data_IF_588976429401
#
_entry.id   IF_588976429401
#
_cell.length_a   1.000
_cell.length_b   1.000
_cell.length_c   1.000
_cell.angle_alpha   90.00
_cell.angle_beta   90.00
_cell.angle_gamma   90.00
#
_symmetry.space_group_name_H-M   'P 1'
#
loop_
_entity.id
_entity.type
_entity.pdbx_description
1 polymer ?
#
# COMPACT_ATOMS: atom_id res chain seq x y z
N UNK A 1 -14.88 -3.69 -9.46
CA UNK A 1 -12.90 -3.45 -10.24
C UNK A 1 -13.28 -2.81 -10.96
N UNK A 2 -14.04 -3.09 -12.40
CA UNK A 2 -13.65 -1.75 -13.74
C UNK A 2 -13.87 -0.47 -13.10
N UNK A 3 -15.11 -0.22 -12.60
CA UNK A 3 -15.19 0.96 -11.91
C UNK A 3 -14.59 1.76 -10.63
N UNK A 4 -14.14 0.76 -10.11
CA UNK A 4 -12.99 1.17 -9.17
C UNK A 4 -11.28 1.56 -9.78
N UNK A 5 -11.29 0.37 -10.75
CA UNK A 5 -10.13 1.03 -11.21
C UNK A 5 -10.44 2.42 -12.09
N UNK A 6 -11.34 2.62 -12.69
CA UNK A 6 -11.59 3.77 -13.51
C UNK A 6 -11.59 5.01 -11.89
N UNK A 7 -11.74 4.96 -11.02
CA UNK A 7 -11.79 5.76 -10.02
C UNK A 7 -10.49 5.99 -9.30
N UNK A 8 -9.66 4.91 -9.44
CA UNK A 8 -8.27 5.09 -8.83
C UNK A 8 -7.20 5.90 -9.68
N UNK A 9 -7.86 5.66 -11.65
CA UNK A 9 -6.98 6.24 -12.47
C UNK A 9 -7.34 7.46 -12.42
N UNK A 10 -8.70 7.85 -12.38
CA UNK A 10 -9.11 9.28 -12.05
C UNK A 10 -8.50 9.91 -10.92
N UNK A 11 -8.10 9.77 -9.92
CA UNK A 11 -7.65 10.10 -9.05
C UNK A 11 -5.94 10.23 -8.85
N UNK A 12 -5.26 9.56 -9.81
CA UNK A 12 -4.20 9.83 -10.55
C UNK A 12 -3.36 8.63 -9.37
N UNK A 13 -4.27 7.62 -8.88
CA UNK A 13 -3.22 6.60 -8.72
C UNK A 13 -2.02 5.55 -9.56
N UNK A 14 -0.77 4.83 -9.37
CA UNK A 14 -0.44 4.83 -10.28
C UNK A 14 -0.48 3.61 -10.06
N UNK A 15 -0.85 3.00 -8.72
CA UNK A 15 -1.00 1.07 -8.53
C UNK A 15 -1.79 0.80 -7.13
N UNK A 16 -2.11 0.11 -7.41
CA UNK A 16 -3.01 -0.82 -5.95
C UNK A 16 -1.91 -2.01 -5.07
N UNK A 17 -1.85 -1.82 -4.11
CA UNK A 17 -1.15 -3.13 -3.32
C UNK A 17 -1.70 -3.78 -2.20
N UNK A 18 -1.99 -5.10 -3.22
CA UNK A 18 -3.03 -6.35 -2.49
C UNK A 18 -2.54 -6.72 -1.35
N UNK A 19 -3.29 -6.81 -0.36
CA UNK A 19 -3.29 -7.99 0.48
C UNK A 19 -3.03 -9.04 0.26
N UNK A 20 -2.34 -9.87 0.47
CA UNK A 20 -2.25 -11.46 -0.07
C UNK A 20 -3.30 -12.07 0.81
N UNK A 21 -4.22 -13.30 -0.02
CA UNK A 21 -5.32 -13.58 0.53
C UNK A 21 -4.51 -14.85 -0.18
N UNK A 22 -4.61 -16.30 0.07
CA UNK A 22 -4.70 -17.42 -0.68
C UNK A 22 -5.70 -17.93 -1.22
N UNK A 23 -6.13 -18.95 -2.12
CA UNK A 23 -6.68 -18.98 -3.31
C UNK A 23 -7.34 -20.20 -2.18
N UNK A 24 -9.20 -19.68 -2.30
CA UNK A 24 -10.34 -20.44 -1.67
C UNK A 24 -10.37 -19.61 -0.22
N UNK A 25 -9.84 -18.39 0.42
CA UNK A 25 -9.91 -18.22 1.54
C UNK A 25 -11.55 -16.61 1.40
N UNK A 26 -11.86 -16.90 0.25
CA UNK A 26 -12.85 -15.56 -0.36
C UNK A 26 -12.48 -14.08 -0.71
N UNK A 27 -11.34 -13.67 0.60
CA UNK A 27 -10.76 -12.51 0.15
C UNK A 27 -9.55 -12.41 -0.88
N UNK A 28 -9.26 -13.21 -1.42
CA UNK A 28 -8.60 -13.10 -2.59
C UNK A 28 -9.68 -12.63 -3.51
N UNK A 29 -10.65 -12.34 -4.04
CA UNK A 29 -11.51 -12.40 -4.99
C UNK A 29 -11.25 -10.89 -5.39
N UNK A 30 -10.93 -10.17 -5.03
CA UNK A 30 -10.88 -9.13 -5.52
C UNK A 30 -9.73 -8.33 -5.93
N UNK A 31 -8.38 -9.41 -5.62
CA UNK A 31 -7.04 -9.43 -6.64
C UNK A 31 -7.49 -10.09 -7.80
N UNK A 32 -8.59 -11.08 -7.63
CA UNK A 32 -8.86 -12.02 -8.99
C UNK A 32 -9.52 -11.12 -9.90
N UNK A 33 -10.49 -10.47 -9.40
CA UNK A 33 -11.25 -9.88 -10.38
C UNK A 33 -10.61 -8.56 -10.90
N UNK A 34 -9.80 -8.28 -9.96
CA UNK A 34 -8.83 -6.99 -10.71
C UNK A 34 -7.90 -7.48 -12.16
N UNK A 35 -7.18 -8.74 -11.43
CA UNK A 35 -6.39 -9.69 -12.71
C UNK A 35 -7.08 -9.97 -13.86
N UNK A 36 -8.40 -10.28 -14.02
CA UNK A 36 -9.14 -10.69 -14.98
C UNK A 36 -10.35 -9.10 -15.87
N UNK A 37 -9.32 -8.39 -15.42
CA UNK A 37 -10.23 -6.80 -15.63
C UNK A 37 -9.60 -6.26 -17.47
N UNK A 38 -10.65 -5.86 -18.15
CA UNK A 38 -10.30 -5.45 -19.65
C UNK A 38 -9.66 -4.31 -18.99
N UNK A 39 -9.50 -3.25 -17.95
CA UNK A 39 -8.81 -2.64 -17.58
C UNK A 39 -7.50 -2.47 -16.87
N UNK A 40 -7.37 -3.55 -16.12
CA UNK A 40 -6.11 -3.92 -15.42
C UNK A 40 -4.87 -3.57 -15.84
N UNK A 41 -4.86 -2.73 -17.21
CA UNK A 41 -3.62 -2.32 -17.86
C UNK A 41 -3.45 -1.11 -17.35
N UNK A 42 -4.38 -0.01 -17.21
CA UNK A 42 -4.73 1.04 -16.76
C UNK A 42 -4.16 1.76 -15.06
N UNK A 43 -3.64 0.45 -14.67
CA UNK A 43 -3.31 0.71 -13.05
C UNK A 43 -2.68 -0.82 -12.58
N UNK A 44 -1.38 0.00 -12.12
CA UNK A 44 -0.18 -1.40 -12.02
C UNK A 44 -0.46 -2.07 -10.57
N UNK A 45 -0.25 -3.11 -10.16
CA UNK A 45 -0.05 -3.70 -8.98
C UNK A 45 1.16 -3.99 -8.37
N UNK A 46 1.16 -4.11 -6.84
CA UNK A 46 1.81 -5.27 -6.15
C UNK A 46 1.31 -5.95 -4.70
N UNK A 47 2.06 -6.44 -4.34
CA UNK A 47 1.41 -7.50 -3.30
C UNK A 47 2.24 -6.67 -1.91
N UNK A 48 0.79 -7.11 -0.66
CA UNK A 48 1.36 -7.03 0.71
C UNK A 48 1.79 -8.31 1.20
N UNK A 49 2.82 -9.53 1.32
CA UNK A 49 2.45 -10.32 2.43
C UNK A 49 2.39 -10.38 3.45
N UNK A 50 2.29 -11.39 4.13
CA UNK A 50 2.28 -11.30 5.75
C UNK A 50 1.29 -11.37 6.26
N UNK A 51 -0.15 -10.60 5.35
CA UNK A 51 -1.27 -10.22 6.16
C UNK A 51 -1.70 -11.97 6.32
N UNK A 52 -1.72 -12.68 5.35
CA UNK A 52 -2.29 -14.49 5.37
C UNK A 52 -1.49 -15.43 5.30
N UNK A 53 -1.87 -16.61 4.91
CA UNK A 53 -0.53 -17.66 4.86
C UNK A 53 -0.70 -17.49 3.06
N UNK A 54 1.03 -17.78 3.24
CA UNK A 54 1.04 -17.52 1.89
C UNK A 54 2.13 -18.93 1.37
N UNK A 55 2.09 -20.02 0.87
CA UNK A 55 2.51 -21.09 0.35
C UNK A 55 4.33 -20.56 -0.33
N UNK A 56 5.19 -21.37 -0.15
CA UNK A 56 6.10 -20.84 -0.44
C UNK A 56 6.76 -21.87 -2.08
N UNK A 57 5.95 -23.47 -1.99
CA UNK A 57 5.84 -24.23 -2.93
C UNK A 57 4.62 -23.92 -4.04
N UNK A 58 3.57 -23.33 -3.75
CA UNK A 58 2.69 -22.91 -4.31
C UNK A 58 2.24 -21.49 -5.10
N UNK A 59 2.83 -20.47 -3.94
CA UNK A 59 1.70 -19.15 -4.36
C UNK A 59 3.56 -18.44 -4.70
N UNK A 60 4.57 -18.70 -4.51
CA UNK A 60 5.92 -18.02 -4.70
C UNK A 60 5.83 -17.81 -5.88
N UNK A 61 6.38 -19.27 -6.53
CA UNK A 61 6.21 -19.14 -7.91
C UNK A 61 5.39 -18.83 -8.60
N UNK A 62 4.25 -18.58 -8.73
CA UNK A 62 2.41 -17.60 -9.21
C UNK A 62 3.04 -16.42 -9.06
N UNK A 63 3.42 -16.14 -7.32
CA UNK A 63 4.16 -14.46 -7.79
C UNK A 63 4.81 -13.84 -8.65
N UNK A 64 6.02 -14.69 -8.53
CA UNK A 64 7.37 -14.27 -9.75
C UNK A 64 7.22 -14.48 -10.90
N UNK A 65 6.34 -15.61 -11.10
CA UNK A 65 5.68 -15.11 -12.56
C UNK A 65 5.17 -14.06 -13.04
N UNK A 66 4.43 -13.12 -12.31
CA UNK A 66 3.63 -11.95 -12.31
C UNK A 66 4.77 -10.74 -12.19
N UNK A 67 5.61 -11.05 -11.75
CA UNK A 67 7.03 -10.02 -11.60
C UNK A 67 7.30 -9.13 -12.60
N UNK A 68 7.06 -10.62 -13.96
CA UNK A 68 7.62 -9.66 -15.56
C UNK A 68 7.16 -8.84 -16.34
N UNK A 69 5.81 -9.27 -15.65
CA UNK A 69 4.76 -8.54 -16.26
C UNK A 69 4.85 -7.22 -16.61
N UNK A 70 4.37 -6.05 -17.49
CA UNK A 70 4.20 -5.05 -17.54
C UNK A 70 3.48 -4.09 -16.73
N UNK A 71 1.96 -5.11 -16.15
CA UNK A 71 1.12 -4.32 -15.15
C UNK A 71 1.48 -4.84 -13.73
N UNK A 72 2.85 -5.36 -13.19
CA UNK A 72 3.50 -5.49 -12.18
C UNK A 72 4.19 -4.54 -11.57
N UNK A 73 3.67 -3.50 -10.54
CA UNK A 73 4.74 -2.10 -9.90
C UNK A 73 6.02 -2.55 -9.84
N UNK A 74 7.03 -1.76 -10.38
CA UNK A 74 8.59 -1.91 -10.47
C UNK A 74 9.03 -0.67 -9.71
N UNK A 75 10.46 -0.40 -8.69
CA UNK A 75 10.71 0.81 -8.68
C UNK A 75 12.06 0.44 -8.61
N UNK A 76 13.27 1.27 -8.50
CA UNK A 76 14.87 1.81 -9.43
C UNK A 76 14.81 1.05 -10.31
N UNK A 77 15.65 0.01 -10.88
CA UNK A 77 16.43 -0.23 -12.11
C UNK A 77 15.32 -1.82 -12.40
N UNK A 78 13.60 -1.83 -12.04
CA UNK A 78 12.94 -2.45 -12.61
C UNK A 78 12.48 -3.63 -11.43
N UNK A 79 13.01 -3.28 -10.09
CA UNK A 79 13.09 -4.52 -9.12
C UNK A 79 11.60 -4.80 -8.97
N UNK A 80 10.89 -5.53 -8.65
CA UNK A 80 9.45 -5.63 -8.82
C UNK A 80 9.42 -5.10 -6.73
N UNK A 81 8.39 -4.34 -7.13
CA UNK A 81 7.77 -3.72 -5.36
C UNK A 81 6.94 -4.88 -4.69
N UNK A 82 7.33 -5.38 -3.60
CA UNK A 82 6.61 -6.35 -2.45
C UNK A 82 6.85 -5.32 -1.20
N UNK A 83 5.41 -5.16 -0.69
CA UNK A 83 5.00 -4.95 0.50
C UNK A 83 4.90 -5.88 1.21
N UNK A 84 5.54 -6.08 3.03
CA UNK A 84 6.23 -6.92 3.84
C UNK A 84 5.33 -7.26 5.50
N UNK A 85 4.58 -7.55 6.09
CA UNK A 85 4.36 -7.75 7.06
C UNK A 85 5.08 -9.42 7.65
N UNK A 86 5.26 -9.07 8.79
CA UNK A 86 5.67 -10.49 9.65
C UNK A 86 4.37 -11.75 9.71
N UNK A 87 5.12 -12.51 9.38
CA UNK A 87 6.01 -13.68 9.81
C UNK A 87 7.11 -14.00 8.85
N UNK A 88 6.76 -13.25 7.51
CA UNK A 88 7.86 -14.18 7.07
C UNK A 88 9.63 -14.03 7.31
N UNK A 89 9.97 -15.33 7.14
CA UNK A 89 11.27 -15.24 7.35
C UNK A 89 11.95 -15.21 6.27
N UNK A 90 13.73 -14.88 6.56
CA UNK A 90 15.17 -14.72 6.01
C UNK A 90 14.80 -15.68 4.95
N UNK A 91 14.46 -16.96 5.21
CA UNK A 91 15.03 -18.24 4.12
C UNK A 91 13.88 -17.81 3.34
N UNK A 92 12.31 -17.44 3.49
CA UNK A 92 11.40 -17.77 2.48
C UNK A 92 11.67 -16.53 1.73
N UNK A 93 12.20 -15.47 2.22
CA UNK A 93 12.12 -14.10 1.38
C UNK A 93 13.39 -14.04 0.31
N UNK A 94 14.65 -15.06 0.68
CA UNK A 94 15.53 -15.21 0.05
C UNK A 94 15.14 -16.16 -1.58
N UNK A 95 14.35 -17.65 -0.65
CA UNK A 95 13.83 -17.89 -1.76
C UNK A 95 12.95 -17.11 -2.78
N UNK A 96 12.02 -16.58 -2.49
CA UNK A 96 11.16 -15.81 -3.64
C UNK A 96 12.22 -14.67 -4.40
N UNK A 97 13.15 -14.27 -3.65
CA UNK A 97 14.35 -13.33 -4.39
C UNK A 97 15.00 -14.05 -5.79
N UNK A 98 15.47 -15.36 -5.19
CA UNK A 98 15.82 -16.27 -6.02
C UNK A 98 14.85 -17.03 -7.25
N UNK A 99 13.44 -17.12 -6.96
CA UNK A 99 12.13 -17.17 -8.03
C UNK A 99 11.97 -16.31 -9.13
N UNK A 100 11.96 -15.09 -8.46
CA UNK A 100 12.38 -13.21 -9.10
C UNK A 100 13.25 -13.17 -10.09
N UNK A 101 14.58 -13.49 -9.53
CA UNK A 101 16.03 -13.45 -10.40
C UNK A 101 15.46 -14.53 -11.93
N UNK A 102 14.76 -15.87 -11.18
CA UNK A 102 14.87 -16.59 -12.40
C UNK A 102 14.00 -16.28 -13.30
N UNK A 103 12.83 -15.66 -13.14
CA UNK A 103 11.11 -14.68 -14.01
C UNK A 103 12.02 -13.72 -14.39
N UNK A 104 12.51 -12.66 -13.76
CA UNK A 104 12.49 -11.70 -14.53
C UNK A 104 13.77 -11.44 -14.48
N UNK A 105 15.01 -11.44 -13.81
CA UNK A 105 16.15 -11.19 -13.99
C UNK A 105 16.28 -10.42 -13.05
N UNK A 106 15.64 -9.74 -11.69
CA UNK A 106 15.15 -8.65 -10.82
C UNK A 106 15.17 -9.15 -9.38
N UNK A 107 15.87 -8.61 -8.78
CA UNK A 107 15.57 -9.27 -7.12
C UNK A 107 14.26 -8.57 -6.84
N UNK A 108 12.78 -8.65 -6.34
CA UNK A 108 12.25 -7.68 -5.50
C UNK A 108 12.71 -6.79 -4.55
N UNK A 109 11.91 -5.41 -4.44
CA UNK A 109 12.47 -4.47 -3.75
C UNK A 109 11.38 -4.59 -2.39
N UNK A 110 11.99 -5.07 -1.43
CA UNK A 110 10.88 -5.32 -0.27
C UNK A 110 11.09 -4.47 1.14
N UNK A 111 9.63 -3.83 1.07
CA UNK A 111 9.40 -2.96 2.34
C UNK A 111 9.01 -3.54 3.29
N UNK A 112 9.46 -3.36 4.69
CA UNK A 112 8.81 -4.05 5.63
C UNK A 112 7.69 -2.83 6.34
N UNK A 113 6.41 -3.46 6.47
CA UNK A 113 5.69 -2.58 7.21
C UNK A 113 5.72 -2.96 8.60
N UNK A 114 5.24 -2.01 9.18
CA UNK A 114 5.31 -1.72 10.89
C UNK A 114 4.59 -0.71 11.71
N UNK A 115 4.62 -0.64 12.58
CA UNK A 115 3.43 0.30 13.44
C UNK A 115 4.87 1.70 14.35
N UNK A 116 6.18 1.28 14.56
CA UNK A 116 7.21 2.38 15.33
C UNK A 116 8.31 1.77 14.35
N UNK A 117 9.36 2.83 14.10
CA UNK A 117 10.36 3.23 13.30
C UNK A 117 11.44 1.67 14.00
N UNK A 118 11.63 2.18 15.40
CA UNK A 118 12.14 0.92 15.55
C UNK A 118 12.03 -0.68 15.31
N UNK A 119 10.77 -1.34 15.88
CA UNK A 119 10.22 -2.21 15.66
C UNK A 119 10.46 -2.49 14.02
N UNK A 120 9.87 -1.63 13.08
CA UNK A 120 9.62 -2.27 11.79
C UNK A 120 11.35 -2.50 11.36
N UNK A 121 11.98 -1.23 11.85
CA UNK A 121 13.71 -1.38 11.44
C UNK A 121 14.34 -2.88 12.01
N UNK A 122 13.89 -3.29 12.90
CA UNK A 122 14.20 -4.59 13.56
C UNK A 122 14.06 -5.62 12.92
N UNK A 123 12.47 -5.51 12.34
CA UNK A 123 12.12 -6.63 11.98
C UNK A 123 12.64 -6.78 9.90
N UNK A 124 12.96 -5.44 9.30
CA UNK A 124 13.67 -5.13 8.25
C UNK A 124 14.73 -5.97 8.40
N UNK A 125 15.81 -5.52 9.06
CA UNK A 125 17.26 -6.60 9.49
C UNK A 125 16.53 -7.50 9.66
N UNK A 126 16.07 -8.33 10.15
CA UNK A 126 15.72 -9.31 10.78
C UNK A 126 15.33 -10.42 9.32
N UNK A 127 14.15 -9.94 8.67
CA UNK A 127 13.93 -10.45 7.34
C UNK A 127 15.39 -10.48 6.02
N UNK A 128 15.76 -9.21 6.48
CA UNK A 128 16.43 -8.96 5.34
C UNK A 128 15.84 -7.66 4.13
N UNK A 129 14.72 -7.41 4.45
CA UNK A 129 14.23 -6.23 3.96
C UNK A 129 15.18 -5.20 3.17
N UNK A 130 14.96 -4.62 2.16
CA UNK A 130 15.76 -3.51 1.86
C UNK A 130 15.29 -1.90 2.47
N UNK A 131 13.62 -1.93 2.79
CA UNK A 131 13.05 -1.00 3.25
C UNK A 131 12.12 -0.61 4.11
N UNK A 132 11.57 0.29 4.71
CA UNK A 132 10.75 0.37 5.78
C UNK A 132 9.67 1.08 4.91
N UNK A 133 8.46 0.88 6.00
CA UNK A 133 7.20 1.71 5.81
C UNK A 133 6.29 1.66 6.93
N UNK A 134 5.37 2.64 6.77
CA UNK A 134 4.17 2.09 8.23
C UNK A 134 2.83 1.83 7.20
N UNK A 135 2.19 0.96 8.05
CA UNK A 135 0.73 0.10 7.51
C UNK A 135 -0.34 1.20 7.31
N UNK A 136 -0.52 1.32 8.95
CA UNK A 136 -1.28 2.74 8.86
C UNK A 136 -0.68 4.05 10.11
N UNK A 137 -1.17 4.87 10.05
CA UNK A 137 -0.94 5.85 10.89
C UNK A 137 -1.93 6.87 11.50
N UNK A 138 -1.84 7.82 12.50
CA UNK A 138 -2.47 8.33 12.58
C UNK A 138 -1.96 10.18 11.53
N UNK A 139 -2.49 11.45 11.93
CA UNK A 139 -1.95 12.31 11.41
C UNK A 139 -0.52 12.87 11.06
N UNK A 140 0.00 11.86 12.52
CA UNK A 140 1.61 12.16 12.90
C UNK A 140 2.01 12.16 11.55
N UNK A 141 2.97 13.01 10.79
CA UNK A 141 4.26 12.55 10.01
C UNK A 141 5.38 12.08 11.12
N UNK A 142 5.52 10.85 10.74
CA UNK A 142 7.21 10.36 11.19
C UNK A 142 7.62 9.75 10.20
N UNK A 143 7.93 10.17 9.32
CA UNK A 143 8.65 9.63 8.03
C UNK A 143 10.30 10.34 8.48
N UNK A 144 10.32 11.27 9.13
CA UNK A 144 12.14 11.39 9.63
C UNK A 144 12.59 10.65 10.56
N UNK A 145 12.02 9.76 11.33
CA UNK A 145 12.31 8.90 12.34
C UNK A 145 12.60 7.39 11.70
N UNK A 146 11.49 7.14 10.75
CA UNK A 146 12.26 5.96 9.89
C UNK A 146 13.08 5.84 9.20
N UNK A 147 13.34 6.73 8.47
CA UNK A 147 14.79 7.81 7.48
C UNK A 147 16.04 7.46 8.20
N UNK A 148 15.42 7.91 8.96
CA UNK A 148 16.99 7.78 10.14
C UNK A 148 17.83 6.66 10.38
N UNK A 149 16.77 5.19 10.31
CA UNK A 149 17.12 3.69 10.73
C UNK A 149 17.58 2.75 9.30
N UNK A 150 16.75 3.17 8.57
CA UNK A 150 16.49 2.86 7.04
C UNK A 150 15.85 3.54 5.73
N UNK A 151 16.36 3.02 4.46
CA UNK A 151 15.52 3.83 3.28
C UNK A 151 13.90 3.78 3.66
N UNK A 152 13.71 4.41 2.75
CA UNK A 152 11.73 4.54 3.26
C UNK A 152 10.63 4.56 2.21
N UNK A 153 9.46 4.12 2.23
CA UNK A 153 8.78 4.67 1.18
C UNK A 153 7.26 5.24 2.45
N UNK A 154 7.28 6.34 2.04
CA UNK A 154 6.31 7.33 2.48
C UNK A 154 4.87 7.11 2.54
N UNK A 155 4.45 7.02 3.95
CA UNK A 155 2.90 6.37 3.88
C UNK A 155 2.07 8.13 3.92
N UNK A 156 0.93 7.55 3.57
CA UNK A 156 0.04 8.97 3.68
C UNK A 156 -1.39 7.89 4.43
N UNK A 157 -1.72 8.61 5.68
CA UNK A 157 -3.15 8.06 5.98
C UNK A 157 -4.25 9.37 5.74
N UNK A 158 -5.14 7.46 5.41
CA UNK A 158 -6.43 8.60 5.02
C UNK A 158 -7.94 8.79 6.40
N UNK A 159 -7.53 7.86 7.56
CA UNK A 159 -8.52 7.80 8.68
C UNK A 159 -7.63 6.27 9.63
N UNK A 160 -8.44 6.59 10.82
CA UNK A 160 -8.24 5.21 11.44
C UNK A 160 -9.80 5.15 12.58
N UNK A 161 -10.36 4.41 12.35
CA UNK A 161 -11.46 3.79 13.20
C UNK A 161 -11.67 2.50 13.24
N UNK A 162 -11.01 2.10 14.05
CA UNK A 162 -11.66 0.46 14.49
C UNK A 162 -12.85 0.14 15.38
N UNK A 163 -13.77 1.36 15.73
CA UNK A 163 -15.24 0.96 16.32
C UNK A 163 -15.75 -0.13 15.51
N UNK A 164 -16.08 -0.26 14.49
CA UNK A 164 -16.70 -1.12 13.69
C UNK A 164 -16.56 -2.63 14.05
N UNK A 165 -15.04 -2.88 14.96
CA UNK A 165 -14.55 -3.99 15.49
C UNK A 165 -15.27 -4.53 16.92
N UNK A 166 -16.13 -2.80 16.81
CA UNK A 166 -16.53 -3.63 18.73
C UNK A 166 -17.94 -4.46 18.14
N UNK A 167 -18.65 -4.66 17.40
CA UNK A 167 -19.80 -5.08 17.05
C UNK A 167 -19.45 -6.47 16.45
N UNK A 168 -18.41 -6.70 15.46
CA UNK A 168 -17.79 -7.41 14.68
C UNK A 168 -16.64 -8.37 15.32
N UNK A 169 -16.31 -8.48 16.31
CA UNK A 169 -15.67 -8.75 17.02
C UNK A 169 -14.29 -9.81 16.30
N UNK A 170 -13.95 -9.18 15.25
CA UNK A 170 -12.61 -9.83 14.72
C UNK A 170 -11.32 -9.97 15.53
N UNK A 171 -10.59 -11.29 15.28
CA UNK A 171 -9.72 -12.00 15.83
C UNK A 171 -8.30 -11.67 15.94
N UNK A 172 -7.98 -10.43 14.77
CA UNK A 172 -6.85 -10.12 14.67
C UNK A 172 -6.86 -8.29 15.14
N UNK A 173 -7.74 -7.95 15.74
CA UNK A 173 -7.38 -6.35 16.82
C UNK A 173 -8.44 -6.96 17.96
N UNK A 174 -7.02 -6.55 18.87
CA UNK A 174 -7.68 -6.63 20.44
C UNK A 174 -8.80 -5.87 20.74
N UNK A 175 -9.96 -6.12 21.25
CA UNK A 175 -11.08 -5.39 21.98
C UNK A 175 -10.46 -3.80 23.00
N UNK A 176 -9.91 -4.14 23.58
CA UNK A 176 -9.04 -3.16 24.53
C UNK A 176 -8.60 -1.91 23.32
N UNK A 177 -7.75 -2.47 22.50
CA UNK A 177 -7.33 -1.22 21.63
C UNK A 177 -8.29 -0.28 21.01
N UNK A 178 -9.99 -1.06 20.53
CA UNK A 178 -10.76 -0.24 20.08
C UNK A 178 -11.19 0.93 20.47
N UNK A 179 -11.10 1.37 21.78
CA UNK A 179 -11.14 2.52 22.82
C UNK A 179 -10.06 3.65 22.26
N UNK A 180 -8.49 2.73 22.50
CA UNK A 180 -7.37 3.34 23.07
C UNK A 180 -6.84 4.04 21.38
N UNK A 181 -7.07 3.39 20.18
CA UNK A 181 -6.76 3.18 19.21
C UNK A 181 -7.62 4.53 18.44
N UNK A 182 -9.17 4.77 18.71
CA UNK A 182 -10.01 5.72 17.86
C UNK A 182 -9.32 6.85 17.71
N UNK A 183 -9.51 7.25 16.48
CA UNK A 183 -8.46 8.44 16.49
C UNK A 183 -10.00 9.47 16.16
N UNK A 184 -10.73 8.87 16.02
CA UNK A 184 -12.01 10.24 15.90
C UNK A 184 -12.18 10.58 14.33
N UNK A 185 -11.53 10.46 14.09
CA UNK A 185 -11.22 11.22 12.32
C UNK A 185 -11.07 10.50 11.24
N UNK A 186 -11.87 11.09 10.03
CA UNK A 186 -11.40 10.25 8.69
C UNK A 186 -11.44 11.52 7.64
N UNK A 187 -10.46 11.19 6.81
CA UNK A 187 -9.87 13.01 6.29
C UNK A 187 -10.70 13.75 5.31
N UNK A 188 -11.21 14.58 5.63
CA UNK A 188 -11.77 15.75 4.27
C UNK A 188 -11.05 15.71 3.36
N UNK A 189 -11.35 15.69 2.39
CA UNK A 189 -10.88 15.83 0.98
C UNK A 189 -9.43 16.25 0.66
N UNK A 190 -9.74 17.69 1.57
CA UNK A 190 -8.32 18.63 1.80
C UNK A 190 -7.17 17.91 2.82
N UNK A 191 -7.91 17.27 3.89
CA UNK A 191 -7.00 17.06 4.37
C UNK A 191 -5.89 15.63 3.71
N UNK A 192 -6.75 14.51 2.49
CA UNK A 192 -6.23 14.37 1.79
C UNK A 192 -5.09 14.51 1.18
N UNK A 193 -5.72 15.79 0.47
CA UNK A 193 -4.26 16.26 -0.33
C UNK A 193 -3.33 16.93 0.46
N UNK A 194 -3.60 17.25 1.58
CA UNK A 194 -2.75 18.01 2.34
C UNK A 194 -1.62 17.38 2.94
N UNK A 195 -2.22 15.83 2.62
CA UNK A 195 -1.27 14.50 3.23
C UNK A 195 -0.48 14.40 2.47
N UNK A 196 -1.09 14.11 1.06
CA UNK A 196 0.14 13.69 -0.30
C UNK A 196 0.67 14.42 -0.86
N UNK A 197 0.63 15.68 -0.49
CA UNK A 197 1.47 17.40 -1.10
C UNK A 197 2.38 17.10 -0.36
N UNK A 198 2.40 16.87 1.16
CA UNK A 198 3.08 16.78 2.23
C UNK A 198 4.13 15.55 1.89
N UNK A 199 3.63 14.56 1.41
CA UNK A 199 4.75 13.52 1.14
C UNK A 199 5.62 13.66 -0.19
N UNK A 200 5.02 14.19 -1.37
CA UNK A 200 5.56 14.68 -1.94
C UNK A 200 6.89 15.58 -2.13
N UNK A 201 5.99 16.59 -1.14
CA UNK A 201 6.96 17.76 -0.82
C UNK A 201 8.26 17.14 -0.01
N UNK A 202 8.01 16.07 1.14
CA UNK A 202 9.08 15.92 1.52
C UNK A 202 10.06 14.11 0.82
N UNK A 203 9.14 13.68 0.12
CA UNK A 203 10.05 12.83 -0.97
C UNK A 203 10.81 13.38 -1.70
N UNK A 204 10.47 14.60 -2.74
CA UNK A 204 11.55 15.30 -3.04
C UNK A 204 12.82 16.14 -2.37
N UNK A 205 12.40 16.51 -1.41
CA UNK A 205 13.68 17.03 -0.51
C UNK A 205 14.88 15.99 0.20
N UNK A 206 13.98 14.51 0.21
CA UNK A 206 14.65 13.40 0.85
C UNK A 206 14.97 12.72 0.09
N UNK A 207 15.41 12.50 -1.63
CA UNK A 207 15.58 11.25 -2.63
C UNK A 207 16.28 10.89 -2.31
N UNK A 208 17.48 10.96 -1.63
CA UNK A 208 18.47 9.90 -0.96
C UNK A 208 17.72 8.80 -0.01
N UNK A 209 16.57 9.11 0.49
CA UNK A 209 16.24 8.37 1.77
C UNK A 209 15.36 7.53 1.13
N UNK A 210 14.27 7.51 0.13
CA UNK A 210 13.62 7.39 -0.68
C UNK A 210 13.88 6.82 -2.48
N UNK A 211 14.70 5.92 -2.71
CA UNK A 211 14.96 5.11 -3.63
C UNK A 211 14.07 4.79 -4.82
N UNK A 212 13.29 4.08 -4.15
CA UNK A 212 11.70 3.66 -4.88
C UNK A 212 10.88 4.38 -5.67
N UNK A 213 10.99 5.70 -4.90
CA UNK A 213 10.72 6.95 -5.82
C UNK A 213 8.79 7.05 -5.35
N UNK A 214 8.55 6.38 -4.57
CA UNK A 214 7.10 5.98 -4.31
C UNK A 214 6.48 6.67 -3.20
N UNK A 215 5.19 6.61 -2.86
CA UNK A 215 4.52 6.37 -1.92
C UNK A 215 3.33 6.11 -1.39
N UNK A 216 3.04 5.35 -0.56
CA UNK A 216 1.88 4.70 0.17
C UNK A 216 0.90 5.47 0.45
N UNK A 217 -0.57 5.23 0.23
CA UNK A 217 -1.64 5.89 0.71
C UNK A 217 -2.33 4.91 1.10
N UNK A 218 -2.35 4.90 2.78
CA UNK A 218 -3.30 3.91 3.48
C UNK A 218 -4.89 4.56 3.54
N UNK A 219 -6.13 4.00 2.70
CA UNK A 219 -5.90 2.89 1.78
C UNK A 219 -6.87 3.23 0.73
N UNK A 220 -7.25 2.02 0.02
CA UNK A 220 -8.01 2.06 -0.93
C UNK A 220 -9.50 1.83 -0.35
N UNK A 221 -9.64 0.60 0.29
CA UNK A 221 -10.84 0.37 0.62
C UNK A 221 -10.74 0.03 2.13
N UNK A 222 -9.79 -0.16 2.66
CA UNK A 222 -10.03 -0.38 4.70
C UNK A 222 -11.09 0.62 5.26
N UNK A 223 -12.34 0.25 5.34
CA UNK A 223 -13.59 0.41 5.18
C UNK A 223 -14.16 0.27 6.86
N UNK A 224 -13.48 -1.23 6.58
CA UNK A 224 -13.62 -1.32 8.30
C UNK A 224 -12.31 -0.70 9.19
N UNK A 225 -11.86 -0.51 9.15
CA UNK A 225 -10.64 0.24 10.09
C UNK A 225 -10.58 1.99 9.52
N UNK A 226 -12.11 2.53 8.86
CA UNK A 226 -12.26 3.57 8.84
C UNK A 226 -11.24 4.66 7.48
N UNK A 227 -10.37 3.43 7.17
CA UNK A 227 -9.46 4.49 5.75
C UNK A 227 -9.57 4.44 4.84
N UNK A 228 -9.73 5.11 3.60
CA UNK A 228 -10.72 4.85 2.75
C UNK A 228 -10.28 5.81 1.47
N UNK A 229 -9.72 5.48 0.09
CA UNK A 229 -9.88 6.35 -1.21
C UNK A 229 -11.18 5.84 -1.71
N UNK A 230 -11.43 4.71 -1.63
CA UNK A 230 -12.56 4.46 -2.39
C UNK A 230 -13.56 5.23 -2.10
N UNK A 231 -14.70 5.54 -3.60
CA UNK A 231 -15.56 5.92 -3.33
C UNK A 231 -17.06 5.22 -2.25
N UNK A 232 -17.60 6.03 -1.41
CA UNK A 232 -18.44 5.72 -1.18
C UNK A 232 -19.64 5.55 -1.55
N UNK A 233 -21.02 5.08 -0.72
CA UNK A 233 -22.14 4.92 -1.89
C UNK A 233 -22.77 5.97 -1.05
N UNK A 234 -23.76 6.71 -1.48
CA UNK A 234 -25.33 7.15 -0.99
C UNK A 234 -26.20 7.52 -2.04
N UNK A 235 -27.32 7.43 -1.55
CA UNK A 235 -29.23 7.43 -2.14
C UNK A 235 -28.50 8.02 -2.96
N UNK A 236 -27.69 9.50 -3.48
CA UNK A 236 -28.07 10.09 -4.50
C UNK A 236 -26.60 9.57 -5.31
N UNK A 237 -25.84 8.79 -5.06
CA UNK A 237 -24.68 8.39 -5.78
C UNK A 237 -23.59 7.88 -5.39
N UNK A 238 -22.26 7.51 -5.83
CA UNK A 238 -20.86 7.72 -5.13
C UNK A 238 -20.67 9.07 -4.79
N UNK A 239 -20.12 8.83 -3.47
CA UNK A 239 -19.18 10.25 -3.24
C UNK A 239 -17.99 9.79 -3.53
N UNK A 240 -17.41 11.05 -4.48
CA UNK A 240 -16.05 10.72 -5.01
C UNK A 240 -15.06 12.29 -4.48
N UNK A 241 -15.95 12.94 -3.85
CA UNK A 241 -15.11 14.20 -3.15
C UNK A 241 -13.66 13.58 -2.80
N UNK A 242 -12.88 12.67 -2.27
CA UNK A 242 -11.25 12.14 -1.97
C UNK A 242 -11.07 12.10 -3.35
N UNK A 243 -11.45 11.54 -4.09
CA UNK A 243 -10.70 10.95 -5.72
C UNK A 243 -10.93 12.28 -6.26
N UNK A 244 -11.82 13.33 -6.26
CA UNK A 244 -12.02 14.47 -7.37
C UNK A 244 -10.76 15.36 -6.87
N UNK A 245 -11.09 15.74 -5.57
CA UNK A 245 -9.94 16.61 -5.35
C UNK A 245 -8.49 16.29 -5.16
N UNK A 246 -8.39 15.14 -5.30
CA UNK A 246 -6.77 14.71 -5.62
C UNK A 246 -6.19 14.64 -6.79
N UNK A 247 -7.68 14.33 -7.53
CA UNK A 247 -7.55 14.48 -9.40
C UNK A 247 -7.33 16.15 -9.97
N UNK A 248 -7.85 17.06 -9.13
CA UNK A 248 -8.13 18.39 -9.44
C UNK A 248 -6.50 19.17 -8.74
N UNK A 249 -5.76 18.48 -7.76
CA UNK A 249 -4.87 19.07 -7.70
C UNK A 249 -3.40 18.52 -8.25
N UNK A 250 -3.61 17.31 -8.94
CA UNK A 250 -2.60 16.42 -9.45
C UNK A 250 -2.61 17.19 -10.95
N UNK A 251 -3.72 17.46 -11.50
CA UNK A 251 -3.79 18.42 -12.99
C UNK A 251 -2.87 19.77 -12.51
N UNK A 252 -3.43 20.28 -11.72
CA UNK A 252 -2.98 21.74 -11.68
C UNK A 252 -1.96 21.72 -11.04
N UNK A 253 -0.87 20.43 -10.96
CA UNK A 253 0.35 20.26 -10.65
C UNK A 253 0.88 20.21 -12.54
N UNK A 254 0.84 19.56 -13.38
CA UNK A 254 1.04 19.76 -14.54
C UNK A 254 0.72 20.30 -15.17
N UNK A 255 0.07 21.05 -15.56
CA UNK A 255 -0.36 22.56 -16.19
C UNK A 255 0.80 23.47 -15.64
N UNK A 256 0.96 23.94 -14.18
CA UNK A 256 2.02 24.82 -14.11
C UNK A 256 3.59 24.29 -14.77
N UNK A 257 3.97 23.08 -14.85
CA UNK A 257 5.28 22.59 -14.88
C UNK A 257 5.53 22.72 -16.77
N UNK A 258 4.22 22.56 -17.52
CA UNK A 258 4.49 22.96 -18.79
C UNK A 258 4.69 23.94 -19.70
N UNK A 259 4.78 25.27 -18.72
CA UNK A 259 4.92 26.46 -19.23
C UNK A 259 6.50 27.38 -18.45
#
# INVERSE_FOLDING_TARGET
MDTEIGYAVHAGVDYWAFDWYPPGNGMELARNLFLASGKRERLKWCVVLGTNPFDMNRDAPWLAAEFGKPGYQKVLDGRPLVYLFAPMTRTDLAALRELSLKSCGKSPYVAMMGWTATEVAQACEAVGADAVTMYAGGMEKNWDEYSKLKEIIPNVSTGWDPTPFRDTQVTWYPRENIVKDFVGWSATPKQVVAGVEAAFAWTKANQGKVPANTILVYAWNEHSEGGWLCPTFSPQGPNTERIDALHEWLSGRTSVQGN
#
